data_IF_951620310032
#
_entry.id   IF_951620310032
#
_cell.length_a   1.000
_cell.length_b   1.000
_cell.length_c   1.000
_cell.angle_alpha   90.00
_cell.angle_beta   90.00
_cell.angle_gamma   90.00
#
_symmetry.space_group_name_H-M   'P 1'
#
loop_
_entity.id
_entity.type
_entity.pdbx_description
1 polymer ?
#
# COMPACT_ATOMS: atom_id res chain seq x y z
N UNK A 1 -5.99 33.05 1.21
CA UNK A 1 -6.53 32.24 0.25
C UNK A 1 -5.81 31.17 0.27
N UNK A 2 -4.47 31.58 -0.45
CA UNK A 2 -3.65 30.43 -0.67
C UNK A 2 -3.02 29.51 -0.23
N UNK A 3 -2.67 29.88 1.41
CA UNK A 3 -2.72 28.83 2.34
C UNK A 3 -3.24 27.83 2.88
N UNK A 4 -4.95 27.84 1.97
CA UNK A 4 -5.18 26.95 2.57
C UNK A 4 -5.26 25.68 1.21
N UNK A 5 -5.38 26.47 0.54
CA UNK A 5 -5.38 25.49 -0.58
C UNK A 5 -3.63 24.71 -0.81
N UNK A 6 -2.74 24.75 -0.56
CA UNK A 6 -1.50 24.24 -0.52
C UNK A 6 -1.52 23.37 0.69
N UNK A 7 -2.29 23.51 1.80
CA UNK A 7 -2.23 22.63 2.54
C UNK A 7 -3.41 21.36 2.63
N UNK A 8 -4.09 21.77 2.02
CA UNK A 8 -5.35 21.01 1.30
C UNK A 8 -4.42 19.53 0.27
N UNK A 9 -3.52 20.42 -0.82
CA UNK A 9 -2.80 19.60 -1.52
C UNK A 9 -1.89 18.48 -0.88
N UNK A 10 -1.29 19.29 0.08
CA UNK A 10 -0.13 18.28 0.69
C UNK A 10 -1.03 17.51 1.77
N UNK A 11 -2.28 17.56 1.96
CA UNK A 11 -2.94 16.35 3.31
C UNK A 11 -3.32 15.28 2.18
N UNK A 12 -3.92 15.57 0.76
CA UNK A 12 -3.91 14.94 -0.49
C UNK A 12 -3.15 13.76 -0.73
N UNK A 13 -1.56 14.47 -0.64
CA UNK A 13 -0.48 13.67 -1.28
C UNK A 13 0.18 12.92 -0.01
N UNK A 14 0.09 13.01 1.06
CA UNK A 14 0.32 12.29 2.37
C UNK A 14 -0.75 11.69 2.54
N UNK A 15 -1.89 11.70 2.43
CA UNK A 15 -3.49 10.48 2.34
C UNK A 15 -2.69 9.63 1.52
N UNK A 16 -2.37 10.14 0.39
CA UNK A 16 -2.13 9.02 -1.01
C UNK A 16 -0.59 8.08 -0.69
N UNK A 17 -0.27 8.36 -0.05
CA UNK A 17 1.32 8.10 -0.01
C UNK A 17 1.06 7.12 1.09
N UNK A 18 -0.42 7.14 2.19
CA UNK A 18 -0.49 5.93 3.13
C UNK A 18 -1.47 4.89 2.46
N UNK A 19 -1.90 4.82 1.53
CA UNK A 19 -2.66 4.32 0.98
C UNK A 19 -1.76 3.15 0.47
N UNK A 20 -2.63 1.87 0.84
CA UNK A 20 -1.89 0.40 0.10
C UNK A 20 -2.48 0.85 -1.31
N UNK A 21 -1.93 -0.39 -2.26
CA UNK A 21 -2.40 -0.33 -3.60
C UNK A 21 -3.82 -0.81 -4.42
N UNK A 22 -4.48 -1.80 -3.19
CA UNK A 22 -5.67 -1.96 -2.84
C UNK A 22 -6.48 -0.52 -2.71
N UNK A 23 -5.95 0.11 -1.87
CA UNK A 23 -7.24 1.19 -1.68
C UNK A 23 -7.13 2.19 -2.65
N UNK A 24 -5.93 2.42 -3.48
CA UNK A 24 -5.75 2.96 -4.35
C UNK A 24 -6.47 2.56 -5.43
N UNK A 25 -6.55 1.96 -5.88
CA UNK A 25 -7.25 1.04 -6.98
C UNK A 25 -8.76 0.87 -6.83
N UNK A 26 -9.33 1.02 -5.72
CA UNK A 26 -10.82 1.03 -4.80
C UNK A 26 -11.12 2.53 -5.17
N UNK A 27 -9.91 3.65 -4.85
CA UNK A 27 -10.59 4.86 -4.82
C UNK A 27 -10.82 5.36 -6.23
N UNK A 28 -10.09 4.90 -7.35
CA UNK A 28 -10.03 4.84 -8.87
C UNK A 28 -11.42 4.96 -9.19
N UNK A 29 -11.51 3.29 -8.75
CA UNK A 29 -12.78 2.65 -9.49
C UNK A 29 -14.08 3.41 -9.15
N UNK A 30 -14.11 3.95 -7.56
CA UNK A 30 -15.20 4.94 -7.36
C UNK A 30 -15.76 5.83 -8.03
N UNK A 31 -14.53 6.71 -8.27
CA UNK A 31 -14.07 8.28 -9.09
C UNK A 31 -14.96 8.05 -10.11
N UNK A 32 -14.45 6.64 -10.60
CA UNK A 32 -14.80 6.40 -12.19
C UNK A 32 -16.21 5.91 -12.77
N UNK A 33 -16.90 5.22 -11.25
CA UNK A 33 -18.00 4.75 -11.12
C UNK A 33 -18.92 6.25 -10.99
N UNK A 34 -18.61 7.13 -10.30
CA UNK A 34 -19.21 7.86 -10.17
C UNK A 34 -19.33 9.36 -11.09
N UNK A 35 -18.43 9.40 -11.77
CA UNK A 35 -17.98 9.77 -13.48
C UNK A 35 -19.44 9.56 -14.23
N UNK A 36 -19.63 7.90 -14.27
CA UNK A 36 -19.89 7.22 -15.49
C UNK A 36 -21.66 7.10 -15.16
N UNK A 37 -21.70 7.02 -13.85
CA UNK A 37 -23.38 6.68 -13.44
C UNK A 37 -23.72 5.22 -13.55
N UNK A 38 -22.89 4.46 -14.58
CA UNK A 38 -22.66 3.17 -14.66
C UNK A 38 -21.96 1.78 -13.59
N UNK A 39 -22.71 1.11 -13.85
CA UNK A 39 -22.31 -0.17 -12.85
C UNK A 39 -20.90 -0.95 -13.30
N UNK A 40 -20.45 -0.24 -15.07
CA UNK A 40 -19.84 -0.69 -15.61
C UNK A 40 -18.41 -0.15 -15.32
N UNK A 41 -17.25 -0.31 -15.15
CA UNK A 41 -16.22 0.93 -15.32
C UNK A 41 -15.02 0.56 -16.29
N UNK A 42 -14.52 1.15 -16.84
CA UNK A 42 -13.05 0.87 -17.37
C UNK A 42 -12.05 1.93 -17.10
N UNK A 43 -11.00 0.81 -16.76
CA UNK A 43 -9.62 1.10 -16.04
C UNK A 43 -8.91 0.79 -17.42
N UNK A 44 -7.87 2.19 -17.45
CA UNK A 44 -6.85 1.87 -18.30
C UNK A 44 -5.45 1.39 -17.71
N UNK A 45 -4.47 0.90 -17.96
CA UNK A 45 -2.94 0.29 -17.08
C UNK A 45 -2.71 1.89 -16.94
N UNK A 46 -2.54 2.78 -17.83
CA UNK A 46 -2.04 4.07 -17.71
C UNK A 46 -2.33 5.11 -16.66
N UNK A 47 -3.78 4.77 -16.41
CA UNK A 47 -5.22 5.24 -15.35
C UNK A 47 -4.17 4.63 -13.67
N UNK A 48 -4.17 3.35 -13.52
CA UNK A 48 -3.44 2.62 -12.57
C UNK A 48 -2.05 2.86 -11.96
N UNK A 49 -1.51 2.92 -13.37
CA UNK A 49 -0.12 3.43 -12.95
C UNK A 49 0.03 5.03 -12.44
N UNK A 50 -0.60 5.80 -13.23
CA UNK A 50 -0.62 6.98 -12.53
C UNK A 50 -1.38 7.28 -10.77
N UNK A 51 -2.36 6.63 -10.55
CA UNK A 51 -3.12 6.36 -9.22
C UNK A 51 -2.01 5.45 -8.50
N UNK A 52 -0.99 5.10 -9.16
CA UNK A 52 0.04 4.26 -8.18
C UNK A 52 1.50 5.38 -7.93
N UNK A 53 1.22 6.01 -8.45
CA UNK A 53 2.84 6.74 -8.51
C UNK A 53 3.57 6.41 -9.36
N UNK A 54 3.36 5.02 -10.21
CA UNK A 54 4.95 4.24 -10.97
C UNK A 54 4.58 4.75 -12.07
N UNK A 55 6.31 5.02 -12.41
CA UNK A 55 6.55 4.53 -13.79
C UNK A 55 6.60 3.22 -13.86
N UNK A 56 5.82 3.27 -15.26
CA UNK A 56 5.46 1.29 -15.26
C UNK A 56 6.15 0.82 -16.94
N UNK A 57 7.02 1.64 -16.94
CA UNK A 57 7.80 1.57 -18.59
C UNK A 57 8.87 1.64 -18.57
N UNK A 58 9.44 0.55 -19.18
CA UNK A 58 11.16 0.19 -18.96
C UNK A 58 11.35 0.13 -20.47
N UNK A 59 12.67 0.78 -20.83
CA UNK A 59 13.14 0.39 -22.33
C UNK A 59 13.96 -0.80 -22.23
N UNK A 60 13.76 -1.68 -23.17
CA UNK A 60 14.43 -2.34 -23.41
C UNK A 60 15.94 -2.64 -24.17
N UNK A 61 16.80 -2.72 -23.58
CA UNK A 61 18.16 -2.89 -23.93
C UNK A 61 18.52 -2.89 -25.09
N UNK A 62 17.83 -4.37 -25.57
CA UNK A 62 18.38 -5.62 -26.15
C UNK A 62 17.76 -5.11 -27.14
N UNK A 63 16.66 -4.58 -27.46
CA UNK A 63 15.92 -4.23 -28.60
C UNK A 63 16.10 -3.72 -29.82
N UNK A 64 16.24 -3.30 -31.27
CA UNK A 64 16.87 -2.99 -32.16
C UNK A 64 15.85 -1.44 -32.24
N UNK A 65 14.41 -2.15 -31.85
CA UNK A 65 13.30 -0.66 -31.85
C UNK A 65 13.35 -0.62 -30.12
N UNK A 66 13.37 0.87 -29.90
CA UNK A 66 12.97 1.30 -28.43
C UNK A 66 11.59 1.12 -28.23
N UNK A 67 11.03 -0.22 -27.72
CA UNK A 67 9.77 -0.55 -27.55
C UNK A 67 9.92 -0.06 -26.40
N UNK A 68 8.61 0.78 -25.72
CA UNK A 68 8.14 0.93 -24.06
C UNK A 68 7.82 -0.40 -23.62
N UNK A 69 8.14 -1.55 -22.87
CA UNK A 69 7.12 -2.27 -22.08
C UNK A 69 6.57 -2.15 -21.05
N UNK A 70 5.45 -2.39 -20.80
CA UNK A 70 5.12 -2.38 -19.01
C UNK A 70 5.82 -3.50 -18.23
N UNK A 71 6.17 -2.97 -17.26
CA UNK A 71 6.75 -4.06 -16.06
C UNK A 71 5.44 -4.87 -15.65
N UNK A 72 6.43 -6.47 -15.94
CA UNK A 72 5.75 -7.45 -15.59
C UNK A 72 5.41 -7.88 -14.15
N UNK A 73 5.96 -6.97 -13.15
CA UNK A 73 5.93 -7.18 -11.52
C UNK A 73 4.45 -6.26 -11.23
N UNK A 74 4.66 -4.82 -11.96
CA UNK A 74 3.47 -4.22 -11.80
C UNK A 74 1.99 -4.84 -12.22
N UNK A 75 2.64 -5.22 -13.34
CA UNK A 75 0.88 -6.42 -14.03
C UNK A 75 0.62 -7.28 -12.76
N UNK A 76 1.59 -8.21 -12.20
CA UNK A 76 1.26 -9.08 -11.25
C UNK A 76 0.48 -8.25 -9.73
N UNK A 77 0.81 -6.99 -9.62
CA UNK A 77 0.36 -6.31 -8.66
C UNK A 77 -1.03 -5.88 -9.04
N UNK A 78 -1.17 -5.24 -10.42
CA UNK A 78 -2.77 -4.88 -10.54
C UNK A 78 -3.48 -6.75 -10.18
N UNK A 79 -3.09 -7.55 -11.05
CA UNK A 79 -3.93 -8.36 -10.62
C UNK A 79 -3.91 -9.25 -9.63
N UNK A 80 -2.80 -9.06 -8.47
CA UNK A 80 -3.34 -9.59 -6.95
C UNK A 80 -4.09 -8.43 -6.43
N UNK A 81 -4.32 -7.14 -6.72
CA UNK A 81 -4.70 -6.11 -6.59
C UNK A 81 -6.34 -6.26 -6.66
N UNK A 82 -6.92 -6.65 -8.17
CA UNK A 82 -8.24 -6.85 -8.29
C UNK A 82 -8.67 -8.27 -7.79
N UNK A 83 -7.97 -9.15 -8.18
CA UNK A 83 -8.67 -10.73 -7.70
C UNK A 83 -8.66 -10.42 -5.80
N UNK A 84 -7.88 -9.33 -4.70
CA UNK A 84 -8.82 -9.22 -3.65
C UNK A 84 -9.86 -8.25 -4.02
N UNK A 85 -10.34 -7.37 -4.67
CA UNK A 85 -11.49 -7.21 -4.83
C UNK A 85 -12.31 -7.54 -5.30
N UNK A 86 -12.09 -8.56 -6.02
CA UNK A 86 -13.23 -9.83 -6.14
C UNK A 86 -13.54 -10.95 -5.02
N UNK A 87 -13.23 -11.21 -4.52
CA UNK A 87 -12.75 -11.86 -3.53
C UNK A 87 -13.32 -11.48 -2.21
N UNK A 88 -13.40 -10.64 -2.47
CA UNK A 88 -14.32 -9.36 -1.35
C UNK A 88 -15.48 -9.27 -2.20
N UNK A 89 -16.01 -9.32 -3.13
CA UNK A 89 -17.07 -9.43 -3.63
C UNK A 89 -17.63 -7.72 -4.44
N UNK A 90 -16.42 -6.99 -4.20
CA UNK A 90 -16.84 -5.84 -4.30
C UNK A 90 -16.44 -4.80 -6.01
N UNK A 91 -15.84 -6.20 -6.44
CA UNK A 91 -15.88 -6.52 -8.25
C UNK A 91 -16.18 -7.39 -8.73
N UNK A 92 -16.67 -7.39 -9.90
CA UNK A 92 -16.34 -8.52 -10.82
C UNK A 92 -15.68 -8.33 -11.95
N UNK A 93 -15.12 -9.08 -12.50
CA UNK A 93 -14.49 -8.65 -13.17
C UNK A 93 -14.90 -9.53 -14.88
N UNK A 94 -15.19 -8.72 -15.67
CA UNK A 94 -15.89 -8.89 -17.51
C UNK A 94 -15.31 -9.50 -18.52
N UNK A 95 -14.23 -8.50 -18.77
CA UNK A 95 -13.03 -8.26 -19.80
C UNK A 95 -11.77 -7.62 -20.26
N UNK A 96 -10.88 -7.91 -20.56
CA UNK A 96 -9.98 -7.07 -21.29
C UNK A 96 -10.17 -6.72 -22.61
N UNK A 97 -9.59 -5.43 -23.22
CA UNK A 97 -9.62 -5.01 -24.56
C UNK A 97 -8.23 -4.35 -24.92
N UNK A 98 -7.31 -5.05 -25.58
CA UNK A 98 -6.06 -4.33 -26.41
C UNK A 98 -6.32 -3.46 -27.26
N UNK A 99 -5.78 -2.68 -27.15
CA UNK A 99 -5.60 -0.83 -27.99
C UNK A 99 -4.91 -1.20 -29.46
N UNK A 100 -4.69 -2.64 -29.96
CA UNK A 100 -4.06 -2.65 -31.35
C UNK A 100 -5.20 -4.28 -31.72
N UNK A 101 -5.31 -4.57 -33.43
CA UNK A 101 -6.47 -5.08 -34.42
C UNK A 101 -6.25 -6.65 -34.27
N UNK A 102 -6.20 -6.91 -32.94
CA UNK A 102 -6.35 -8.37 -33.03
C UNK A 102 -7.40 -8.73 -31.92
N UNK A 103 -8.46 -9.14 -32.71
CA UNK A 103 -9.51 -9.93 -31.90
C UNK A 103 -9.19 -10.77 -30.61
N UNK A 104 -10.03 -10.92 -29.27
CA UNK A 104 -10.39 -11.27 -28.47
C UNK A 104 -11.82 -10.00 -27.55
N UNK A 105 -12.99 -10.53 -28.36
CA UNK A 105 -13.67 -9.98 -27.44
C UNK A 105 -14.07 -11.82 -26.59
N UNK A 106 -13.47 -11.79 -25.80
CA UNK A 106 -14.02 -13.16 -24.60
C UNK A 106 -15.75 -13.27 -24.38
N UNK A 107 -16.39 -13.44 -25.52
CA UNK A 107 -17.44 -13.54 -24.92
C UNK A 107 -17.73 -15.04 -23.94
N UNK A 108 -18.21 -14.13 -22.85
CA UNK A 108 -18.72 -15.25 -21.97
C UNK A 108 -19.31 -16.74 -22.47
N UNK A 109 -19.01 -17.40 -21.97
CA UNK A 109 -19.45 -18.77 -21.06
C UNK A 109 -18.48 -19.84 -20.82
N UNK A 110 -18.86 -19.93 -19.32
CA UNK A 110 -17.99 -20.85 -19.05
C UNK A 110 -16.72 -21.29 -17.98
N UNK A 111 -15.94 -20.22 -18.32
CA UNK A 111 -14.52 -20.83 -17.60
C UNK A 111 -14.09 -19.38 -16.78
N UNK A 112 -14.49 -19.15 -15.58
CA UNK A 112 -14.45 -18.04 -14.43
C UNK A 112 -12.70 -17.88 -14.17
N UNK A 113 -12.43 -19.20 -14.26
CA UNK A 113 -10.84 -19.27 -13.37
C UNK A 113 -9.63 -18.30 -13.98
N UNK A 114 -9.77 -17.64 -15.25
CA UNK A 114 -7.98 -16.97 -15.87
C UNK A 114 -8.45 -15.63 -16.60
N UNK A 115 -9.39 -15.32 -16.44
CA UNK A 115 -9.43 -13.83 -17.00
C UNK A 115 -9.42 -13.14 -16.34
N UNK A 116 -8.74 -12.74 -15.32
CA UNK A 116 -7.61 -12.01 -14.48
C UNK A 116 -6.43 -12.39 -14.92
N UNK A 117 -6.06 -13.28 -15.13
CA UNK A 117 -4.70 -13.76 -15.34
C UNK A 117 -3.94 -13.18 -16.69
N UNK A 118 -5.14 -12.97 -17.85
CA UNK A 118 -4.88 -12.23 -18.88
C UNK A 118 -4.23 -10.72 -18.81
N UNK A 119 -4.42 -10.05 -17.69
CA UNK A 119 -3.82 -8.72 -17.31
C UNK A 119 -2.19 -8.64 -17.50
N UNK A 120 -1.55 -10.10 -17.45
CA UNK A 120 -0.30 -10.12 -17.34
C UNK A 120 0.10 -9.69 -18.91
N UNK A 121 -1.16 -10.48 -20.06
CA UNK A 121 -0.29 -9.86 -21.26
C UNK A 121 -0.87 -8.60 -21.80
N UNK A 122 -1.15 -7.87 -21.33
CA UNK A 122 -1.46 -6.08 -21.46
C UNK A 122 -0.17 -5.61 -21.49
N UNK A 123 -0.20 -4.85 -22.90
CA UNK A 123 1.31 -4.66 -23.14
C UNK A 123 0.70 -2.98 -23.15
N UNK A 124 0.00 -2.39 -23.27
CA UNK A 124 0.31 -1.10 -23.77
C UNK A 124 -0.70 -0.19 -22.86
N UNK A 125 -0.16 1.18 -22.28
CA UNK A 125 -0.77 1.63 -21.12
C UNK A 125 -2.42 2.30 -21.79
N UNK A 126 -2.39 1.98 -22.71
CA UNK A 126 -3.90 1.91 -23.44
C UNK A 126 -5.00 0.79 -23.68
N UNK A 127 -4.62 -0.22 -22.43
CA UNK A 127 -5.05 -1.59 -22.72
C UNK A 127 -5.80 -1.08 -21.31
N UNK A 128 -7.07 -1.76 -21.58
CA UNK A 128 -8.66 -1.34 -20.88
C UNK A 128 -8.81 -2.58 -20.14
N UNK A 129 -8.81 -3.00 -18.76
CA UNK A 129 -9.68 -3.43 -17.86
C UNK A 129 -10.81 -2.78 -17.82
N UNK A 130 -12.32 -3.68 -17.88
CA UNK A 130 -13.81 -3.72 -18.21
C UNK A 130 -14.11 -4.47 -16.49
N UNK A 131 -14.83 -3.55 -15.51
CA UNK A 131 -15.26 -4.05 -14.18
C UNK A 131 -16.45 -3.46 -13.79
N UNK A 132 -17.48 -4.95 -13.40
CA UNK A 132 -18.68 -4.52 -13.23
C UNK A 132 -18.29 -3.90 -11.82
N UNK A 133 -19.10 -3.15 -10.90
CA UNK A 133 -19.01 -2.68 -9.54
C UNK A 133 -20.08 -2.56 -9.01
N UNK A 134 -20.00 -3.56 -7.89
CA UNK A 134 -21.33 -3.76 -7.08
C UNK A 134 -21.74 -2.64 -6.21
N UNK A 135 -23.31 -2.83 -5.99
CA UNK A 135 -23.71 -1.71 -5.35
C UNK A 135 -23.11 -1.60 -3.90
N UNK A 136 -22.95 -2.57 -3.43
CA UNK A 136 -22.30 -2.53 -2.24
C UNK A 136 -21.13 -1.55 -2.15
N UNK A 137 -20.13 -1.19 -3.02
CA UNK A 137 -18.88 -0.23 -2.80
C UNK A 137 -19.45 0.97 -2.59
N UNK A 138 -20.27 1.59 -3.12
CA UNK A 138 -21.30 2.83 -2.80
C UNK A 138 -21.04 2.82 -0.96
N UNK A 139 -21.61 1.60 -0.32
CA UNK A 139 -21.92 1.78 0.57
C UNK A 139 -20.81 1.50 1.95
N UNK A 140 -19.74 0.99 1.43
CA UNK A 140 -18.98 0.90 2.01
C UNK A 140 -17.83 2.03 2.39
N UNK A 141 -18.45 2.86 1.61
CA UNK A 141 -17.24 4.63 1.90
C UNK A 141 -18.50 5.76 2.52
N UNK A 142 -19.05 5.41 3.08
CA UNK A 142 -19.00 6.65 4.30
C UNK A 142 -18.03 5.69 5.19
N UNK A 143 -17.00 6.76 5.12
CA UNK A 143 -16.22 6.87 6.25
C UNK A 143 -16.49 5.95 7.88
N UNK A 144 -16.98 5.02 8.31
CA UNK A 144 -18.11 4.56 9.52
C UNK A 144 -16.83 5.69 10.73
N UNK A 145 -17.32 7.03 10.83
CA UNK A 145 -16.38 7.72 11.40
C UNK A 145 -16.59 7.45 13.17
N UNK A 146 -16.77 6.04 13.39
CA UNK A 146 -16.26 5.03 14.12
C UNK A 146 -14.93 4.62 13.82
N UNK A 147 -13.96 6.19 13.62
CA UNK A 147 -12.68 5.84 14.05
C UNK A 147 -12.88 5.17 15.66
N UNK A 148 -12.32 4.13 15.37
CA UNK A 148 -11.51 3.58 16.20
C UNK A 148 -10.20 4.86 16.26
N UNK A 149 -10.04 5.86 17.06
CA UNK A 149 -8.62 6.24 17.26
C UNK A 149 -7.63 5.42 16.98
N UNK A 150 -7.35 6.10 15.36
CA UNK A 150 -6.05 5.05 15.50
C UNK A 150 -5.26 6.41 16.00
N UNK A 151 -4.40 5.70 17.28
CA UNK A 151 -3.79 5.75 18.46
C UNK A 151 -2.46 6.43 18.09
N UNK A 152 -2.79 7.66 17.33
CA UNK A 152 -1.59 8.19 17.06
C UNK A 152 -0.86 8.91 17.96
N UNK A 153 0.44 8.62 17.94
CA UNK A 153 1.33 9.72 18.85
C UNK A 153 1.20 11.31 18.45
N UNK A 154 0.44 12.00 19.39
CA UNK A 154 0.37 13.46 18.98
C UNK A 154 1.56 14.05 19.39
N UNK A 155 2.79 14.41 18.88
CA UNK A 155 3.87 15.07 18.76
C UNK A 155 3.47 16.47 19.38
N UNK A 156 4.33 17.30 20.27
CA UNK A 156 4.34 18.34 20.33
C UNK A 156 4.23 19.25 19.52
N UNK A 157 3.81 20.06 18.92
CA UNK A 157 3.99 21.07 17.12
C UNK A 157 4.95 21.91 17.35
N UNK A 158 5.66 22.23 18.26
CA UNK A 158 7.19 22.60 18.41
C UNK A 158 8.42 22.11 17.99
N UNK A 159 7.82 20.84 17.52
CA UNK A 159 8.88 19.71 17.60
C UNK A 159 9.15 19.45 16.18
N UNK A 160 10.25 20.62 15.38
CA UNK A 160 10.35 20.69 13.78
C UNK A 160 11.63 19.51 13.40
N UNK A 161 12.57 18.89 14.19
CA UNK A 161 13.07 18.18 14.07
C UNK A 161 12.70 16.71 14.65
N UNK A 162 13.26 15.73 14.09
CA UNK A 162 12.88 14.20 13.65
C UNK A 162 13.91 13.84 15.35
N UNK A 163 15.00 14.54 15.17
CA UNK A 163 16.23 14.00 16.21
C UNK A 163 16.10 14.76 17.46
N UNK A 164 14.86 15.29 17.64
CA UNK A 164 14.35 15.43 18.85
C UNK A 164 13.48 14.33 19.69
N UNK A 165 13.09 13.85 19.17
CA UNK A 165 12.59 12.55 19.15
C UNK A 165 13.13 10.92 19.81
N UNK A 166 13.13 10.94 20.94
CA UNK A 166 13.79 9.49 20.97
C UNK A 166 12.80 8.70 21.64
N UNK A 167 13.01 7.12 21.16
CA UNK A 167 11.99 6.09 21.50
C UNK A 167 12.80 4.90 22.28
N UNK A 168 12.46 4.71 23.34
CA UNK A 168 13.31 3.59 24.67
C UNK A 168 12.39 2.75 24.66
N UNK A 169 12.99 1.36 24.03
CA UNK A 169 12.16 0.13 24.35
C UNK A 169 12.85 -0.39 25.69
N UNK A 170 11.25 -0.56 26.58
CA UNK A 170 11.77 -1.07 27.84
C UNK A 170 11.34 -2.84 28.09
N UNK A 171 10.60 -3.15 27.35
CA UNK A 171 10.69 -4.88 26.94
C UNK A 171 10.15 -4.92 25.80
N UNK A 172 10.12 -6.12 25.52
CA UNK A 172 9.56 -6.56 24.36
C UNK A 172 8.11 -6.11 23.42
N UNK A 173 7.44 -5.46 24.70
CA UNK A 173 6.13 -4.84 24.78
C UNK A 173 5.63 -3.29 24.58
N UNK A 174 6.78 -2.91 25.97
CA UNK A 174 6.34 -1.43 26.08
C UNK A 174 7.85 -0.99 25.43
N UNK A 175 7.22 0.39 25.69
CA UNK A 175 7.78 1.92 24.64
C UNK A 175 7.89 2.89 25.98
N UNK A 176 8.58 4.00 25.63
CA UNK A 176 8.63 5.51 26.27
C UNK A 176 9.33 6.46 25.33
N UNK A 177 8.36 7.65 25.01
CA UNK A 177 8.85 8.42 23.90
C UNK A 177 9.15 9.73 24.77
N UNK A 178 10.41 9.99 24.53
CA UNK A 178 11.05 11.48 24.67
C UNK A 178 10.85 12.47 23.70
N UNK A 179 10.41 13.79 23.72
CA UNK A 179 10.76 14.73 23.28
C UNK A 179 11.21 15.55 23.97
N UNK A 180 12.55 16.58 23.17
CA UNK A 180 13.33 17.04 23.57
C UNK A 180 14.27 16.92 24.93
N UNK A 181 14.06 15.30 24.86
CA UNK A 181 15.14 14.67 25.91
C UNK A 181 13.76 15.05 27.29
N UNK A 182 12.36 15.02 27.25
CA UNK A 182 11.39 15.63 28.60
C UNK A 182 10.42 14.12 27.81
N UNK A 183 10.02 13.27 29.03
CA UNK A 183 9.15 12.65 28.99
C UNK A 183 7.82 12.98 28.51
N UNK A 184 7.59 11.85 27.40
CA UNK A 184 6.00 12.74 26.59
C UNK A 184 5.02 11.29 26.70
N UNK A 185 5.29 10.28 26.43
CA UNK A 185 4.27 9.58 26.84
C UNK A 185 4.74 7.60 26.93
N UNK A 186 4.55 6.76 27.65
CA UNK A 186 4.64 5.42 27.92
C UNK A 186 3.63 4.78 27.14
N UNK A 187 3.88 3.72 25.97
CA UNK A 187 2.87 3.36 25.61
C UNK A 187 3.54 1.92 25.13
N UNK A 188 2.88 1.19 23.95
CA UNK A 188 3.45 -0.48 23.68
C UNK A 188 2.55 -0.68 22.41
N UNK A 189 2.90 -2.06 22.15
CA UNK A 189 2.75 -2.60 20.81
C UNK A 189 1.16 -2.68 20.25
N UNK A 190 0.40 -3.37 21.06
CA UNK A 190 -1.22 -2.76 21.16
C UNK A 190 -1.25 -1.28 21.01
N UNK A 191 -1.23 -0.70 21.65
CA UNK A 191 -1.76 1.00 22.05
C UNK A 191 -1.78 1.25 20.50
N UNK A 192 -0.07 0.71 20.57
CA UNK A 192 0.05 1.25 18.52
C UNK A 192 -0.24 0.95 17.51
N UNK A 193 -1.05 -0.71 17.89
CA UNK A 193 -1.79 -1.27 16.69
C UNK A 193 -0.48 -2.14 15.76
N UNK A 194 0.81 -2.59 16.44
CA UNK A 194 1.80 -3.41 16.18
C UNK A 194 1.28 -4.46 16.46
N UNK A 195 0.20 -5.39 16.51
CA UNK A 195 0.30 -6.88 16.85
C UNK A 195 -0.50 -7.66 15.86
N UNK A 196 -0.27 -9.10 15.59
CA UNK A 196 -0.81 -10.19 15.29
C UNK A 196 -2.14 -10.91 16.20
N UNK A 197 -2.63 -11.13 15.58
CA UNK A 197 -3.49 -11.98 15.99
C UNK A 197 -5.04 -11.23 16.98
N UNK A 198 -6.14 -11.39 16.88
CA UNK A 198 -7.38 -10.90 17.73
C UNK A 198 -7.47 -11.29 19.29
N UNK A 199 -6.35 -12.07 19.87
CA UNK A 199 -6.78 -12.97 21.14
C UNK A 199 -5.39 -12.72 21.81
N UNK A 200 -4.10 -12.69 21.10
CA UNK A 200 -2.60 -12.45 21.68
C UNK A 200 -2.02 -11.16 21.97
N UNK A 201 -2.70 -10.63 21.10
CA UNK A 201 -2.12 -9.25 20.70
C UNK A 201 -0.66 -9.14 20.58
N UNK A 202 0.04 -10.29 20.44
CA UNK A 202 1.85 -10.48 20.04
C UNK A 202 1.92 -9.45 18.69
N UNK A 203 3.22 -9.26 19.60
CA UNK A 203 4.36 -8.11 18.42
C UNK A 203 4.06 -8.66 16.81
N UNK A 204 3.86 -7.88 16.40
CA UNK A 204 4.03 -8.49 14.84
C UNK A 204 5.23 -8.34 14.38
N UNK A 205 5.84 -8.53 12.88
CA UNK A 205 6.71 -8.30 11.93
C UNK A 205 7.53 -7.14 12.14
N UNK A 206 6.73 -5.90 12.02
CA UNK A 206 6.80 -4.47 12.09
C UNK A 206 7.63 -4.18 13.69
N UNK A 207 6.69 -4.57 14.28
CA UNK A 207 7.65 -3.79 16.18
C UNK A 207 8.61 -5.15 15.88
N UNK A 208 9.04 -6.40 15.85
CA UNK A 208 9.97 -6.99 16.26
C UNK A 208 11.24 -6.36 15.62
N UNK A 209 10.89 -6.04 13.93
CA UNK A 209 11.83 -5.26 13.76
C UNK A 209 12.23 -3.48 14.06
N UNK A 210 11.56 -2.87 14.67
CA UNK A 210 12.17 -1.73 15.92
C UNK A 210 12.50 -1.97 16.67
N UNK A 211 12.28 -3.24 17.27
CA UNK A 211 12.95 -3.71 18.60
C UNK A 211 14.76 -3.93 18.39
N UNK A 212 14.52 -4.75 16.45
CA UNK A 212 15.78 -5.25 16.66
C UNK A 212 16.34 -4.14 15.77
N UNK A 213 16.16 -2.90 15.42
CA UNK A 213 16.42 -1.83 15.18
C UNK A 213 17.31 -0.96 16.57
N UNK A 214 16.54 -1.31 17.42
CA UNK A 214 17.14 -0.02 18.69
C UNK A 214 18.13 -0.86 19.49
N UNK A 215 18.51 -2.15 19.30
CA UNK A 215 19.38 -2.74 19.90
C UNK A 215 20.62 -3.03 19.18
N UNK A 216 20.87 -2.76 17.91
CA UNK A 216 21.61 -2.69 16.68
C UNK A 216 21.90 -1.12 16.97
N UNK A 217 21.25 -0.02 17.12
CA UNK A 217 21.72 1.34 17.81
C UNK A 217 22.43 1.32 18.74
N UNK A 218 21.78 0.53 19.64
CA UNK A 218 22.46 0.47 21.38
C UNK A 218 23.42 0.05 21.54
N UNK A 219 24.50 -1.27 20.56
CA UNK A 219 25.14 -1.86 20.81
C UNK A 219 26.23 -1.48 20.24
N UNK A 220 26.52 -0.43 19.49
CA UNK A 220 27.46 0.14 18.69
C UNK A 220 27.49 1.67 18.53
N UNK A 221 26.76 2.61 18.86
CA UNK A 221 26.45 3.53 18.70
C UNK A 221 26.82 3.59 17.06
N UNK A 222 26.41 3.24 16.10
CA UNK A 222 26.46 2.83 14.16
C UNK A 222 24.93 3.05 14.02
N UNK A 223 25.10 4.12 13.61
CA UNK A 223 23.85 3.96 12.29
C UNK A 223 23.39 2.50 11.89
N UNK A 224 21.82 1.73 12.11
CA UNK A 224 21.30 0.52 12.04
C UNK A 224 21.34 0.63 10.02
N UNK A 225 22.77 0.35 9.85
CA UNK A 225 22.41 0.39 8.31
C UNK A 225 21.88 -1.21 7.92
N UNK A 226 21.44 -1.22 6.74
CA UNK A 226 21.12 -2.13 6.28
C UNK A 226 21.69 -3.89 5.97
N UNK A 227 22.51 -3.37 5.98
CA UNK A 227 23.90 -4.57 6.29
C UNK A 227 23.88 -5.20 7.93
N UNK A 228 24.48 -4.18 8.55
CA UNK A 228 23.97 -4.68 10.03
C UNK A 228 22.86 -5.58 10.65
N UNK A 229 21.51 -5.05 9.59
CA UNK A 229 20.07 -5.59 9.99
C UNK A 229 20.43 -7.37 9.62
N UNK A 230 20.61 -7.37 8.28
CA UNK A 230 21.00 -8.74 7.50
C UNK A 230 21.82 -8.98 8.44
N UNK A 231 23.22 -8.84 8.76
CA UNK A 231 24.27 -9.33 9.87
C UNK A 231 23.43 -9.89 11.01
N UNK A 232 22.73 -9.43 11.72
CA UNK A 232 22.01 -9.81 13.26
C UNK A 232 20.63 -10.94 13.32
N UNK A 233 20.19 -10.30 11.67
CA UNK A 233 19.04 -11.70 11.17
C UNK A 233 19.86 -12.84 11.04
N UNK A 234 21.16 -12.62 10.15
CA UNK A 234 21.32 -14.13 9.95
C UNK A 234 22.03 -15.03 11.38
N UNK A 235 22.62 -14.18 12.57
CA UNK A 235 22.94 -14.65 13.44
C UNK A 235 22.13 -15.29 14.44
N UNK A 236 21.28 -14.75 14.69
CA UNK A 236 20.19 -14.79 15.53
C UNK A 236 19.34 -16.51 15.59
N UNK A 237 19.28 -17.18 14.58
CA UNK A 237 18.59 -18.18 14.54
C UNK A 237 19.73 -19.95 14.83
N UNK A 238 20.27 -19.67 15.38
CA UNK A 238 21.13 -20.47 16.20
C UNK A 238 21.34 -20.80 17.49
N UNK A 239 21.07 -19.54 18.55
CA UNK A 239 21.00 -19.35 19.89
C UNK A 239 19.26 -19.47 20.09
N UNK A 240 18.68 -20.67 20.95
CA UNK A 240 17.54 -20.36 22.09
C UNK A 240 18.02 -19.34 23.12
N UNK A 241 17.19 -18.80 23.00
CA UNK A 241 17.02 -18.04 24.45
C UNK A 241 15.91 -18.95 25.02
#
# INVERSE_FOLDING_TARGET
MEKQVETGRIKEIITKITMSYIELLLELIKSKKEMSGDNIVSLSIGEIADAWGRNVLYEDQFSISKSKHIDYDFLQDVVSALKNLEDKKLIAFMYTVRGYPYYSLVEKKNEKEDLISDIVHLFSLNDKIYLEVEEKLLYESKPNNKKGEKNCIVIPADTKNWNDIEIKFKNEFDIEIFVKGKFHKKTNNEDLNFYSGRKNKKPDRQWQFLILLSILQGKRERNATKDEIVFSLSNKFGKKI
#
